data_IF_044066284599
#
_entry.id   IF_044066284599
#
_cell.length_a   1.000
_cell.length_b   1.000
_cell.length_c   1.000
_cell.angle_alpha   90.00
_cell.angle_beta   90.00
_cell.angle_gamma   90.00
#
_symmetry.space_group_name_H-M   'P 1'
#
loop_
_entity.id
_entity.type
_entity.pdbx_description
1 polymer ?
#
# COMPACT_ATOMS: atom_id res chain seq x y z
N UNK A 1 11.91 -11.84 -4.45
CA UNK A 1 11.68 -10.72 -3.43
C UNK A 1 11.96 -9.95 -2.94
N UNK A 2 11.78 -8.52 -3.14
CA UNK A 2 12.09 -6.88 -2.29
C UNK A 2 12.47 -7.12 -0.80
N UNK A 3 13.14 -6.69 -0.35
CA UNK A 3 13.51 -6.94 1.02
C UNK A 3 12.27 -6.46 2.27
N UNK A 4 11.15 -5.55 1.59
CA UNK A 4 10.15 -5.33 2.40
C UNK A 4 8.65 -5.75 1.88
N UNK A 5 8.77 -7.43 1.12
CA UNK A 5 7.69 -8.18 1.40
C UNK A 5 7.86 -9.49 1.68
N UNK A 6 6.89 -9.39 3.02
CA UNK A 6 7.19 -10.57 4.13
C UNK A 6 6.02 -11.56 3.45
N UNK A 7 4.98 -11.09 2.59
CA UNK A 7 4.26 -12.25 2.10
C UNK A 7 4.12 -12.18 0.97
N UNK A 8 3.25 -13.26 0.38
CA UNK A 8 2.88 -13.50 -0.89
C UNK A 8 1.02 -13.06 -1.13
N UNK A 9 0.72 -12.26 -2.69
CA UNK A 9 -0.62 -11.42 -2.28
C UNK A 9 -1.06 -12.44 -3.64
N UNK A 10 -1.87 -13.71 -3.58
CA UNK A 10 -2.94 -14.14 -4.57
C UNK A 10 -3.26 -13.23 -5.67
N UNK A 11 -3.31 -13.60 -7.03
CA UNK A 11 -3.21 -12.59 -8.13
C UNK A 11 -4.72 -12.27 -8.04
N UNK A 12 -5.35 -12.73 -7.76
CA UNK A 12 -7.11 -12.52 -7.62
C UNK A 12 -7.32 -11.58 -6.43
N UNK A 13 -6.91 -11.77 -5.62
CA UNK A 13 -6.85 -10.95 -4.22
C UNK A 13 -6.01 -9.59 -4.96
N UNK A 14 -5.14 -9.24 -5.76
CA UNK A 14 -4.49 -8.01 -6.06
C UNK A 14 -5.22 -7.42 -7.21
N UNK A 15 -6.36 -8.13 -8.08
CA UNK A 15 -6.87 -7.69 -8.88
C UNK A 15 -8.40 -7.02 -8.00
N UNK A 16 -8.98 -7.76 -7.22
CA UNK A 16 -9.62 -7.22 -6.14
C UNK A 16 -9.31 -6.18 -5.40
N UNK A 17 -8.58 -5.77 -5.24
CA UNK A 17 -8.07 -5.11 -4.28
C UNK A 17 -7.72 -3.61 -4.98
N UNK A 18 -7.28 -3.77 -6.47
CA UNK A 18 -7.15 -2.32 -7.50
C UNK A 18 -8.36 -2.18 -7.92
N UNK A 19 -9.24 -2.93 -8.36
CA UNK A 19 -10.91 -2.92 -8.59
C UNK A 19 -11.37 -1.68 -7.57
N UNK A 20 -11.25 -2.28 -6.38
CA UNK A 20 -11.29 -1.42 -5.13
C UNK A 20 -10.82 -0.16 -4.84
N UNK A 21 -10.08 0.12 -5.46
CA UNK A 21 -9.01 1.29 -5.49
C UNK A 21 -9.36 2.41 -6.70
N UNK A 22 -10.11 1.50 -7.83
CA UNK A 22 -10.36 2.36 -8.98
C UNK A 22 -11.32 2.98 -8.44
N UNK A 23 -12.72 2.07 -7.47
CA UNK A 23 -13.95 2.87 -7.21
C UNK A 23 -13.82 3.41 -5.96
N UNK A 24 -12.72 3.56 -5.00
CA UNK A 24 -12.12 4.69 -3.86
C UNK A 24 -12.04 5.64 -4.72
N UNK A 25 -11.13 6.02 -5.96
CA UNK A 25 -10.75 6.88 -6.65
C UNK A 25 -12.04 7.81 -6.69
N UNK A 26 -13.01 7.41 -7.36
CA UNK A 26 -14.05 7.81 -7.98
C UNK A 26 -15.00 8.13 -7.41
N UNK A 27 -15.21 7.76 -5.95
CA UNK A 27 -16.43 8.09 -4.69
C UNK A 27 -15.93 8.49 -4.08
N UNK A 28 -14.40 8.37 -2.99
CA UNK A 28 -13.73 8.11 -2.18
C UNK A 28 -13.27 9.45 -2.17
N UNK A 29 -12.01 9.11 -1.18
CA UNK A 29 -10.63 9.93 -1.30
C UNK A 29 -9.56 8.87 -1.55
N UNK A 30 -8.70 9.22 -2.39
CA UNK A 30 -7.30 8.40 -2.66
C UNK A 30 -6.52 9.17 -2.54
N UNK A 31 -4.98 8.95 -1.50
CA UNK A 31 -3.53 9.52 -1.67
C UNK A 31 -2.73 8.78 -2.66
N UNK A 32 -1.91 9.54 -3.69
CA UNK A 32 -1.36 9.10 -4.23
C UNK A 32 0.39 9.41 -3.87
N UNK A 33 1.30 8.37 -4.24
CA UNK A 33 2.81 8.43 -4.03
C UNK A 33 2.99 7.78 -2.28
N UNK A 34 4.12 7.74 -2.27
CA UNK A 34 4.91 7.25 -0.74
C UNK A 34 4.72 8.39 -0.28
N UNK A 35 4.94 10.00 -0.14
CA UNK A 35 4.92 10.59 1.11
C UNK A 35 3.89 11.03 1.55
N UNK A 36 2.80 11.07 0.58
CA UNK A 36 1.06 11.16 0.91
C UNK A 36 0.54 10.14 1.84
N UNK A 37 0.94 8.66 1.26
CA UNK A 37 0.82 7.31 2.29
C UNK A 37 1.39 7.31 3.19
N UNK A 38 2.35 7.76 3.63
CA UNK A 38 3.00 7.68 4.83
C UNK A 38 2.46 8.63 5.43
N UNK A 39 1.84 9.91 5.39
CA UNK A 39 1.84 10.86 6.22
C UNK A 39 0.07 10.50 6.73
N UNK A 40 -0.57 9.90 5.39
CA UNK A 40 -2.05 9.04 6.12
C UNK A 40 -2.11 8.19 7.21
N UNK A 41 -0.88 7.17 7.10
CA UNK A 41 -0.46 6.92 7.89
C UNK A 41 -0.65 6.61 9.48
N UNK A 42 0.37 7.61 9.16
CA UNK A 42 1.15 8.00 10.52
C UNK A 42 0.20 8.73 11.11
N UNK A 43 -1.01 9.75 10.70
CA UNK A 43 -2.03 10.31 11.13
C UNK A 43 -3.55 9.74 11.12
N UNK A 44 -3.14 8.30 11.16
CA UNK A 44 -3.94 7.35 11.18
C UNK A 44 -5.45 7.44 10.29
N UNK A 45 -5.36 8.14 9.05
CA UNK A 45 -6.52 8.65 8.26
C UNK A 45 -6.30 7.42 7.05
N UNK A 46 -5.60 6.52 6.63
CA UNK A 46 -5.43 5.46 5.88
C UNK A 46 -6.51 4.35 6.24
N UNK A 47 -7.49 4.03 5.45
CA UNK A 47 -8.09 2.63 5.60
C UNK A 47 -7.21 1.44 4.91
N UNK A 48 -6.62 1.71 3.90
CA UNK A 48 -5.91 0.67 3.17
C UNK A 48 -4.61 1.36 2.37
N UNK A 49 -3.64 0.42 2.91
CA UNK A 49 -2.28 0.90 1.80
C UNK A 49 -1.70 0.20 0.84
N UNK A 50 -1.62 0.76 -0.42
CA UNK A 50 -0.97 -0.10 -1.45
C UNK A 50 0.48 0.27 -1.99
N UNK A 51 1.39 -1.03 -1.63
CA UNK A 51 2.83 -0.84 -1.88
C UNK A 51 3.05 -1.81 -2.83
N UNK A 52 4.02 -1.54 -3.83
CA UNK A 52 4.06 -1.91 -5.09
C UNK A 52 5.45 -2.89 -4.85
N UNK A 53 5.83 -4.03 -5.73
CA UNK A 53 7.06 -4.79 -5.31
C UNK A 53 8.10 -4.41 -6.12
N UNK A 54 7.70 -3.73 -7.55
CA UNK A 54 8.68 -3.23 -8.28
C UNK A 54 9.56 -1.77 -7.99
N UNK A 55 9.56 -1.57 -7.47
CA UNK A 55 10.02 -0.18 -6.96
C UNK A 55 11.33 -0.21 -6.60
N UNK A 56 11.57 0.43 -7.48
CA UNK A 56 13.31 0.92 -7.31
C UNK A 56 13.65 2.61 -7.49
N UNK A 57 14.71 3.08 -6.48
CA UNK A 57 15.53 2.15 -5.17
C UNK A 57 14.19 1.70 -4.11
N UNK A 58 14.24 0.84 -3.59
CA UNK A 58 13.09 0.29 -2.40
C UNK A 58 13.48 0.78 -1.24
N UNK A 59 14.08 1.99 -0.59
CA UNK A 59 14.33 2.50 0.13
C UNK A 59 13.20 3.32 0.12
N UNK A 60 12.27 3.43 -0.79
CA UNK A 60 11.48 4.41 -0.93
C UNK A 60 10.17 3.98 -0.33
N UNK A 61 9.93 2.71 -0.15
CA UNK A 61 8.60 2.40 0.48
C UNK A 61 8.64 1.31 1.30
N UNK A 62 10.27 0.74 1.52
CA UNK A 62 10.61 -0.13 2.74
C UNK A 62 10.56 0.19 4.34
N UNK A 63 9.97 1.75 4.30
CA UNK A 63 9.26 1.84 6.20
C UNK A 63 7.87 1.65 5.90
N UNK A 64 7.09 1.68 4.71
CA UNK A 64 5.94 1.45 4.93
C UNK A 64 5.38 0.40 5.67
N UNK A 65 5.56 -1.01 5.42
CA UNK A 65 4.76 -2.23 6.31
C UNK A 65 4.92 -2.07 7.38
N UNK A 66 6.62 -1.68 8.04
CA UNK A 66 6.44 -1.47 9.64
C UNK A 66 5.48 -0.46 10.23
N UNK A 67 5.67 0.46 9.51
CA UNK A 67 4.99 2.09 9.99
C UNK A 67 3.51 1.63 9.62
N UNK A 68 2.80 0.49 8.64
CA UNK A 68 1.26 0.16 8.82
C UNK A 68 1.03 -0.35 9.66
N UNK A 69 1.80 -1.68 9.92
CA UNK A 69 1.67 -2.67 11.83
C UNK A 69 1.50 -1.69 12.81
N UNK A 70 2.68 -0.63 12.83
CA UNK A 70 2.62 0.51 14.28
C UNK A 70 0.98 0.98 14.39
N UNK A 71 0.52 1.60 13.10
CA UNK A 71 -0.70 2.16 12.97
C UNK A 71 -2.05 1.22 13.42
N UNK A 72 -1.35 -0.14 13.25
CA UNK A 72 -2.72 -0.96 12.77
C UNK A 72 -3.84 -0.27 11.55
N UNK A 73 -2.97 -0.13 10.30
CA UNK A 73 -3.65 -0.02 8.87
C UNK A 73 -2.93 -0.75 7.99
N UNK A 74 -4.53 -1.64 7.29
CA UNK A 74 -3.71 -3.03 6.74
C UNK A 74 -3.05 -2.13 5.50
N UNK A 75 -2.59 -3.19 4.99
CA UNK A 75 -1.75 -2.79 3.37
C UNK A 75 -1.92 -4.26 2.29
N UNK A 76 -1.39 -3.68 1.38
CA UNK A 76 -1.68 -5.15 0.18
C UNK A 76 -0.73 -4.43 -0.59
N UNK A 77 0.47 -5.85 -0.72
CA UNK A 77 1.37 -6.00 -2.10
C UNK A 77 0.38 -5.98 -3.50
N UNK A 78 1.25 -4.90 -4.12
CA UNK A 78 0.69 -5.27 -5.52
C UNK A 78 1.91 -5.40 -6.20
N UNK A 79 2.01 -6.50 -7.40
CA UNK A 79 3.12 -6.99 -7.89
C UNK A 79 2.64 -6.54 -9.43
N UNK A 80 3.30 -6.84 -10.63
CA UNK A 80 3.18 -6.39 -12.14
C UNK A 80 2.85 -7.20 -12.38
#
# INVERSE_FOLDING_TARGET
>A
MPVYVDFDVPADLQEDALDALEVARDTGTVKKGTNETTKAVERGTAELAYIAEDVQPEEIVMHLPELADEKNVPFVFVGA
#
